data_IF_731376731994
#
_entry.id   IF_731376731994
#
_cell.length_a   1.000
_cell.length_b   1.000
_cell.length_c   1.000
_cell.angle_alpha   90.00
_cell.angle_beta   90.00
_cell.angle_gamma   90.00
#
_symmetry.space_group_name_H-M   'P 1'
#
loop_
_entity.id
_entity.type
_entity.pdbx_description
1 polymer ?
#
# COMPACT_ATOMS: atom_id res chain seq x y z
N UNK A 1 48.27 -78.22 -37.95
CA UNK A 1 48.37 -76.58 -37.89
C UNK A 1 46.79 -75.77 -37.41
N UNK A 2 46.39 -75.26 -36.02
CA UNK A 2 45.99 -74.24 -35.89
C UNK A 2 46.42 -73.03 -35.26
N UNK A 3 45.88 -72.44 -36.28
CA UNK A 3 46.82 -70.93 -35.60
C UNK A 3 45.31 -70.31 -34.69
N UNK A 4 46.03 -70.05 -33.42
CA UNK A 4 45.19 -69.07 -32.79
C UNK A 4 45.31 -67.43 -33.03
N UNK A 5 44.18 -66.83 -33.28
CA UNK A 5 44.27 -65.46 -33.40
C UNK A 5 43.78 -65.03 -31.82
N UNK A 6 44.41 -64.14 -31.58
CA UNK A 6 44.30 -62.99 -29.77
C UNK A 6 43.27 -62.21 -30.40
N UNK A 7 42.45 -61.59 -29.78
CA UNK A 7 41.82 -60.78 -30.11
C UNK A 7 42.28 -59.52 -29.08
N UNK A 8 42.91 -58.52 -29.42
CA UNK A 8 42.91 -57.51 -28.22
C UNK A 8 41.56 -56.57 -28.13
N UNK A 9 41.00 -56.21 -26.59
CA UNK A 9 40.24 -55.70 -26.62
C UNK A 9 40.55 -54.14 -25.94
N UNK A 10 40.17 -53.06 -26.52
CA UNK A 10 40.06 -52.09 -26.80
C UNK A 10 39.27 -51.62 -25.53
N UNK A 11 39.60 -51.22 -24.14
CA UNK A 11 38.50 -50.24 -23.54
C UNK A 11 38.34 -48.98 -23.50
N UNK A 12 37.21 -48.51 -24.03
CA UNK A 12 36.69 -47.11 -23.84
C UNK A 12 36.39 -47.29 -22.55
N UNK A 13 37.28 -46.35 -21.66
CA UNK A 13 36.94 -45.07 -20.58
C UNK A 13 36.24 -43.93 -20.71
N UNK A 14 34.88 -44.20 -20.27
CA UNK A 14 33.90 -42.67 -20.47
C UNK A 14 34.40 -42.29 -19.45
N UNK A 15 35.00 -41.41 -19.80
CA UNK A 15 35.31 -39.99 -18.92
C UNK A 15 34.06 -39.23 -18.88
N UNK A 16 33.15 -39.07 -17.86
CA UNK A 16 32.03 -38.59 -17.27
C UNK A 16 32.56 -37.35 -16.70
N UNK A 17 32.86 -36.37 -17.50
CA UNK A 17 32.59 -34.63 -17.19
C UNK A 17 31.39 -34.36 -16.48
N UNK A 18 31.18 -34.62 -15.22
CA UNK A 18 30.51 -33.48 -14.30
C UNK A 18 30.55 -31.90 -14.74
N UNK A 19 29.81 -31.66 -15.38
CA UNK A 19 29.19 -29.96 -15.38
C UNK A 19 28.84 -29.99 -14.24
N UNK A 20 29.45 -29.27 -13.13
CA UNK A 20 29.02 -29.01 -11.83
C UNK A 20 28.31 -27.46 -12.40
N UNK A 21 27.13 -27.36 -12.00
CA UNK A 21 26.64 -26.27 -12.57
C UNK A 21 26.93 -25.21 -10.81
N UNK A 22 27.74 -24.61 -11.22
CA UNK A 22 27.91 -23.53 -10.78
C UNK A 22 26.77 -22.60 -10.50
N UNK A 23 26.00 -22.92 -9.11
CA UNK A 23 24.70 -22.02 -8.71
C UNK A 23 25.89 -20.27 -8.69
N UNK A 24 24.79 -19.63 -9.82
CA UNK A 24 25.64 -17.99 -9.50
C UNK A 24 24.56 -17.88 -8.77
N UNK A 25 25.83 -17.69 -7.05
CA UNK A 25 25.13 -16.76 -6.04
C UNK A 25 24.72 -15.52 -6.51
N UNK A 26 24.08 -15.00 -7.04
CA UNK A 26 23.28 -13.37 -7.31
C UNK A 26 23.95 -12.53 -5.89
N UNK A 27 24.95 -11.83 -6.23
CA UNK A 27 24.86 -10.90 -5.23
C UNK A 27 23.72 -10.35 -4.72
N UNK A 28 23.36 -10.17 -3.68
CA UNK A 28 22.15 -9.71 -2.79
C UNK A 28 22.31 -7.93 -3.19
N UNK A 29 21.07 -7.54 -3.67
CA UNK A 29 20.96 -6.31 -3.92
C UNK A 29 20.76 -5.62 -2.43
N UNK A 30 21.14 -4.27 -2.76
CA UNK A 30 21.14 -3.62 -1.15
C UNK A 30 19.90 -2.24 -1.23
N UNK A 31 19.13 -2.16 -2.34
CA UNK A 31 18.43 -1.04 -2.68
C UNK A 31 17.81 -0.67 -1.57
N UNK A 32 16.80 0.50 -1.75
CA UNK A 32 16.19 1.15 -0.30
C UNK A 32 15.36 0.60 -0.06
N UNK A 33 14.71 0.35 1.02
CA UNK A 33 13.16 -0.09 1.30
C UNK A 33 12.50 1.45 1.40
N UNK A 34 11.27 1.48 1.25
CA UNK A 34 10.64 2.73 1.47
C UNK A 34 9.10 2.21 1.89
N UNK A 35 9.05 2.40 3.00
CA UNK A 35 7.72 1.99 3.79
C UNK A 35 6.36 3.07 3.53
N UNK A 36 5.56 2.81 3.04
CA UNK A 36 4.52 3.39 2.22
C UNK A 36 2.76 3.40 3.27
N UNK A 37 2.74 4.05 4.35
CA UNK A 37 1.39 4.04 5.06
C UNK A 37 0.04 4.16 4.06
N UNK A 38 -1.23 3.85 5.02
CA UNK A 38 -2.23 3.41 4.70
C UNK A 38 -3.01 5.02 4.67
N UNK A 39 -4.60 4.89 4.31
CA UNK A 39 -5.21 6.17 5.25
C UNK A 39 -5.21 5.96 6.62
N UNK A 40 -5.65 7.56 7.24
CA UNK A 40 -5.02 8.04 8.21
C UNK A 40 -3.85 7.81 9.21
N UNK A 41 -2.96 7.37 8.25
CA UNK A 41 -1.50 7.29 8.68
C UNK A 41 -0.11 8.18 8.89
N UNK A 42 0.50 8.14 9.50
CA UNK A 42 1.26 9.08 9.92
C UNK A 42 2.86 9.07 10.03
N UNK A 43 3.80 10.00 10.68
CA UNK A 43 4.63 9.98 10.80
C UNK A 43 5.77 9.66 12.08
N UNK A 44 6.78 9.51 11.64
CA UNK A 44 7.76 8.82 12.42
C UNK A 44 7.74 9.79 14.09
N UNK A 45 7.57 11.02 13.97
CA UNK A 45 7.64 12.12 14.99
C UNK A 45 5.85 12.36 15.59
N UNK A 46 5.42 12.12 15.05
CA UNK A 46 3.83 12.31 14.92
C UNK A 46 3.39 11.17 16.31
N UNK A 47 1.72 11.33 16.37
CA UNK A 47 0.97 10.36 17.26
C UNK A 47 1.72 10.31 18.29
N UNK A 48 2.66 11.94 19.62
CA UNK A 48 3.20 11.53 20.60
C UNK A 48 4.05 10.12 20.41
N UNK A 49 4.59 10.27 19.13
CA UNK A 49 5.81 9.25 19.44
C UNK A 49 4.90 7.84 19.04
N UNK A 50 4.33 7.51 19.23
CA UNK A 50 3.68 6.16 18.33
C UNK A 50 3.94 5.56 17.21
N UNK A 51 4.13 4.44 16.38
CA UNK A 51 4.85 4.28 15.19
C UNK A 51 3.65 3.88 14.74
N UNK A 52 3.22 4.15 13.52
CA UNK A 52 2.50 3.79 12.28
C UNK A 52 3.34 2.30 12.06
N UNK A 53 4.44 1.98 11.65
CA UNK A 53 4.76 0.85 11.74
C UNK A 53 6.10 0.17 12.83
N UNK A 54 4.74 0.00 13.77
CA UNK A 54 5.74 -0.96 14.64
C UNK A 54 4.78 -0.56 16.24
N UNK A 55 4.09 0.16 16.24
CA UNK A 55 3.19 0.82 17.76
C UNK A 55 4.13 1.12 18.66
N UNK A 56 4.21 -0.03 19.68
CA UNK A 56 5.10 0.76 21.14
C UNK A 56 6.71 0.45 20.56
N UNK A 57 6.52 0.26 19.28
CA UNK A 57 8.38 -0.52 18.45
C UNK A 57 8.56 0.38 17.96
N UNK A 58 9.73 0.58 16.82
CA UNK A 58 9.90 0.96 15.85
C UNK A 58 10.36 -0.06 14.77
N UNK A 59 9.78 -0.23 14.24
CA UNK A 59 10.19 -1.22 12.89
C UNK A 59 11.23 -1.08 11.95
N UNK A 60 10.94 0.25 11.42
CA UNK A 60 11.97 0.87 10.32
C UNK A 60 13.06 0.54 11.42
N UNK A 61 13.36 1.43 12.49
CA UNK A 61 14.56 1.23 13.86
C UNK A 61 15.30 -0.29 13.27
N UNK A 62 14.26 -1.28 14.06
CA UNK A 62 15.21 -2.77 14.22
C UNK A 62 15.40 -3.18 12.95
N UNK A 63 14.48 -2.76 11.70
CA UNK A 63 15.03 -3.90 10.38
C UNK A 63 16.34 -2.75 9.77
N UNK A 64 16.57 -1.34 10.15
CA UNK A 64 17.99 -0.80 9.76
C UNK A 64 19.11 -1.28 10.70
N UNK A 65 18.98 -1.86 12.30
CA UNK A 65 19.78 -2.20 12.56
C UNK A 65 20.37 -3.44 12.10
N UNK A 66 19.08 -4.83 11.97
CA UNK A 66 19.63 -5.75 10.96
C UNK A 66 20.31 -5.52 9.50
N UNK A 67 19.82 -4.40 8.59
CA UNK A 67 20.22 -4.61 6.89
C UNK A 67 21.16 -2.64 7.22
N UNK A 68 22.50 -3.31 8.25
CA UNK A 68 23.33 -1.95 7.92
C UNK A 68 23.62 -1.28 6.49
N UNK A 69 23.63 -2.23 5.37
CA UNK A 69 23.88 -2.35 4.01
C UNK A 69 23.28 -1.68 3.26
N UNK A 70 22.00 -1.48 3.62
CA UNK A 70 20.11 -1.15 3.09
C UNK A 70 19.50 0.03 3.58
N UNK A 71 19.26 0.48 3.09
CA UNK A 71 18.36 1.85 4.05
C UNK A 71 17.14 1.66 3.66
N UNK A 72 16.40 1.68 4.98
CA UNK A 72 15.15 1.51 5.13
C UNK A 72 14.60 3.13 6.09
N UNK A 73 13.59 3.24 5.25
CA UNK A 73 12.81 4.63 5.19
C UNK A 73 11.44 4.27 5.79
N UNK A 74 10.80 5.47 6.59
CA UNK A 74 9.06 5.81 6.24
C UNK A 74 9.21 7.02 5.98
N UNK A 75 8.31 6.73 4.21
CA UNK A 75 7.51 8.09 3.81
C UNK A 75 6.57 8.49 4.36
N UNK A 76 6.09 9.63 4.29
CA UNK A 76 4.55 10.21 4.87
C UNK A 76 4.07 11.41 4.15
N UNK A 77 3.08 10.54 3.40
CA UNK A 77 2.46 11.41 2.45
C UNK A 77 0.77 11.42 3.23
N UNK A 78 0.15 12.72 2.21
CA UNK A 78 -1.19 13.33 2.68
C UNK A 78 -2.07 11.67 3.47
N UNK A 79 -2.37 11.94 4.27
CA UNK A 79 -3.56 10.61 5.02
C UNK A 79 -4.47 10.17 4.84
N UNK A 80 -5.25 11.78 4.09
CA UNK A 80 -7.01 11.30 3.41
C UNK A 80 -6.40 11.87 2.04
N UNK A 81 -5.58 12.53 1.36
CA UNK A 81 -5.02 12.50 -0.11
C UNK A 81 -5.69 11.63 -0.84
N UNK A 82 -5.70 11.75 -1.92
CA UNK A 82 -5.84 11.05 -3.14
C UNK A 82 -5.12 10.30 -3.15
N UNK A 83 -5.04 8.84 -3.69
CA UNK A 83 -3.68 7.91 -4.57
C UNK A 83 -3.12 8.74 -5.52
N UNK A 84 -3.02 9.60 -6.30
CA UNK A 84 -2.67 10.51 -7.25
C UNK A 84 -2.30 11.66 -6.63
N UNK A 85 -2.24 12.40 -5.28
CA UNK A 85 -1.61 13.33 -4.93
C UNK A 85 -0.75 12.38 -3.77
N UNK A 86 -1.16 11.42 -3.07
CA UNK A 86 -0.38 10.60 -2.24
C UNK A 86 1.08 10.20 -3.24
N UNK A 87 1.09 9.92 -4.49
CA UNK A 87 1.85 8.98 -5.40
C UNK A 87 2.66 10.62 -5.28
N UNK A 88 2.59 11.83 -6.13
CA UNK A 88 3.18 12.97 -6.48
C UNK A 88 3.98 13.40 -5.05
N UNK A 89 3.65 12.99 -3.82
CA UNK A 89 4.03 13.59 -2.28
C UNK A 89 5.49 12.56 -2.01
N UNK A 90 4.92 11.42 -2.75
CA UNK A 90 6.00 9.86 -2.39
C UNK A 90 6.74 10.04 -3.11
N UNK A 91 6.93 10.71 -4.80
CA UNK A 91 7.83 11.40 -5.37
C UNK A 91 8.83 12.38 -4.81
N UNK A 92 8.33 13.22 -4.62
CA UNK A 92 9.07 14.18 -3.93
C UNK A 92 9.70 13.74 -2.68
N UNK A 93 9.42 12.71 -1.56
CA UNK A 93 9.60 12.32 -0.45
C UNK A 93 11.03 11.61 -0.99
N UNK A 94 10.93 10.83 -1.75
CA UNK A 94 11.92 9.99 -2.05
C UNK A 94 12.97 10.36 -2.64
N UNK A 95 12.90 11.43 -3.61
CA UNK A 95 14.03 12.23 -4.67
C UNK A 95 14.01 13.42 -3.96
N UNK A 96 13.77 14.10 -3.16
CA UNK A 96 14.16 15.52 -3.10
C UNK A 96 12.98 16.33 -3.91
N UNK A 97 13.04 17.79 -3.56
CA UNK A 97 12.56 18.70 -3.71
C UNK A 97 10.86 19.29 -3.25
N UNK A 98 10.10 19.95 -4.16
CA UNK A 98 9.25 20.39 -3.60
C UNK A 98 7.85 20.29 -4.90
N UNK A 99 6.88 19.65 -3.90
CA UNK A 99 5.81 18.85 -4.40
C UNK A 99 4.95 19.79 -5.71
N UNK A 100 4.83 19.37 -6.86
CA UNK A 100 4.01 19.67 -7.65
C UNK A 100 3.09 18.82 -7.99
N UNK A 101 1.81 19.28 -7.83
CA UNK A 101 0.99 17.86 -8.63
C UNK A 101 0.85 18.43 -10.02
N UNK A 102 0.85 18.93 -10.66
CA UNK A 102 0.63 19.02 -12.24
C UNK A 102 -0.18 20.24 -12.51
N UNK A 103 0.07 20.75 -13.40
CA UNK A 103 -1.35 21.67 -13.77
C UNK A 103 -2.87 21.34 -14.16
N UNK A 104 -2.95 20.38 -14.66
CA UNK A 104 -4.02 19.77 -15.06
C UNK A 104 -4.70 19.00 -14.26
N UNK A 105 -3.92 18.52 -13.59
CA UNK A 105 -4.38 17.93 -12.31
C UNK A 105 -5.17 18.99 -10.68
N UNK A 106 -4.02 19.58 -10.87
CA UNK A 106 -4.80 20.86 -9.70
C UNK A 106 -5.90 21.52 -9.87
N UNK A 107 -5.61 21.87 -11.85
CA UNK A 107 -7.05 22.47 -12.33
C UNK A 107 -8.77 21.63 -12.32
N UNK A 108 -8.61 21.07 -12.72
CA UNK A 108 -9.08 19.33 -12.91
C UNK A 108 -9.89 19.43 -11.41
N UNK A 109 -9.15 19.55 -10.49
CA UNK A 109 -10.00 19.41 -8.78
C UNK A 109 -9.65 20.06 -8.05
N UNK A 110 -9.65 21.56 -8.33
CA UNK A 110 -9.64 23.03 -7.97
C UNK A 110 -8.60 22.94 -6.55
N UNK A 111 -7.64 22.28 -6.40
CA UNK A 111 -6.44 22.78 -5.20
C UNK A 111 -5.13 23.64 -6.07
N UNK A 112 -4.78 23.58 -5.17
CA UNK A 112 -2.63 24.07 -5.27
C UNK A 112 -2.35 23.32 -5.84
N UNK A 113 -1.69 23.64 -7.29
CA UNK A 113 -0.68 22.58 -7.58
C UNK A 113 0.74 22.62 -6.78
N UNK A 114 1.07 23.85 -6.31
CA UNK A 114 2.91 24.09 -5.49
C UNK A 114 2.05 24.48 -4.20
N UNK A 115 1.66 23.48 -2.77
CA UNK A 115 1.61 24.20 -1.87
C UNK A 115 2.37 24.92 -1.30
N UNK A 116 3.55 24.81 -1.64
CA UNK A 116 4.66 25.45 -0.84
C UNK A 116 4.46 27.24 -0.88
N UNK A 117 4.03 27.60 -2.57
CA UNK A 117 3.82 28.96 -2.61
C UNK A 117 2.79 29.03 -1.81
N UNK A 118 2.09 28.82 -1.76
CA UNK A 118 1.42 28.91 0.02
C UNK A 118 1.31 29.17 1.44
N UNK A 119 2.69 28.41 1.45
CA UNK A 119 2.64 28.50 3.15
C UNK A 119 4.17 29.06 3.04
N UNK A 120 5.21 29.41 2.15
CA UNK A 120 6.67 30.20 1.93
C UNK A 120 7.45 30.02 3.02
N UNK A 121 7.25 28.65 3.31
CA UNK A 121 8.22 28.18 4.70
C UNK A 121 8.57 26.46 4.14
N UNK A 122 8.63 26.11 2.55
CA UNK A 122 9.28 24.65 2.02
C UNK A 122 8.27 23.62 2.76
N UNK A 123 7.13 23.32 3.88
CA UNK A 123 6.59 22.55 4.26
C UNK A 123 6.29 21.02 3.44
N UNK A 124 6.27 21.80 1.99
CA UNK A 124 5.74 20.58 1.12
C UNK A 124 7.30 20.25 0.15
N UNK A 125 8.44 20.81 0.29
CA UNK A 125 9.57 20.85 0.13
C UNK A 125 10.19 19.67 0.67
N UNK A 126 10.91 18.83 0.07
CA UNK A 126 11.72 17.44 0.92
C UNK A 126 13.16 17.33 0.43
N UNK A 127 14.47 16.99 1.60
CA UNK A 127 15.85 16.88 1.26
C UNK A 127 15.53 15.33 0.57
N UNK A 128 14.71 14.75 0.07
CA UNK A 128 14.79 13.46 -0.30
C UNK A 128 15.29 12.39 0.57
N UNK A 129 14.89 11.25 0.71
CA UNK A 129 14.77 10.20 1.56
C UNK A 129 16.30 9.31 0.67
N UNK A 130 15.99 9.59 -0.44
CA UNK A 130 16.90 9.14 -0.97
C UNK A 130 17.11 9.09 -2.40
N UNK A 131 17.77 10.77 -2.53
CA UNK A 131 18.02 11.66 -3.57
C UNK A 131 18.61 11.09 -4.77
N UNK A 132 19.59 10.19 -5.03
CA UNK A 132 19.97 9.25 -5.79
C UNK A 132 19.12 8.11 -6.66
N UNK A 133 17.87 8.46 -6.31
CA UNK A 133 17.12 7.50 -6.97
C UNK A 133 16.48 7.58 -8.15
N UNK A 134 16.77 6.94 -9.10
CA UNK A 134 16.62 6.65 -10.83
C UNK A 134 16.41 5.75 -11.08
N UNK A 135 16.71 4.92 -12.64
CA UNK A 135 16.68 3.31 -12.77
C UNK A 135 18.04 2.98 -12.53
N UNK A 136 18.83 3.22 -12.35
CA UNK A 136 20.51 2.79 -11.80
C UNK A 136 20.49 2.30 -9.80
N UNK A 137 19.68 3.31 -9.47
CA UNK A 137 19.37 3.07 -7.95
C UNK A 137 18.01 2.99 -7.85
N UNK A 138 17.00 2.00 -8.36
CA UNK A 138 16.07 2.03 -7.94
C UNK A 138 15.48 1.60 -6.52
N UNK A 139 14.09 1.73 -6.15
CA UNK A 139 13.85 1.39 -4.21
C UNK A 139 13.12 0.18 -4.66
N UNK A 140 12.81 -0.63 -3.02
CA UNK A 140 11.39 -1.40 -2.87
C UNK A 140 10.54 -0.41 -2.33
N UNK A 141 9.69 -0.54 -2.67
CA UNK A 141 8.08 -0.08 -2.05
C UNK A 141 7.45 -1.12 -1.15
N UNK A 142 7.02 -0.86 0.31
CA UNK A 142 6.48 -1.71 0.89
C UNK A 142 5.65 -0.94 1.59
N UNK A 143 4.59 -1.27 1.30
CA UNK A 143 3.02 -0.42 1.22
C UNK A 143 2.22 -1.20 2.47
N UNK A 144 1.16 -0.41 3.21
CA UNK A 144 0.59 -1.07 3.98
C UNK A 144 -1.10 -0.61 3.72
N UNK A 145 -2.05 -0.88 3.30
CA UNK A 145 -3.41 -0.60 3.04
C UNK A 145 -3.54 0.12 2.33
N UNK A 146 -4.06 1.41 1.72
CA UNK A 146 -3.93 2.03 0.73
C UNK A 146 -2.57 2.22 0.08
N UNK A 147 -1.96 2.37 1.29
CA UNK A 147 0.01 2.56 0.18
C UNK A 147 0.35 1.91 -0.30
N UNK A 148 -0.51 0.73 -0.92
CA UNK A 148 -0.14 0.15 -1.68
C UNK A 148 -1.12 0.45 -3.24
N UNK A 149 -1.94 0.77 -3.04
CA UNK A 149 -2.72 1.79 -4.46
C UNK A 149 -1.56 3.01 -4.26
N UNK A 150 -1.29 3.86 -3.53
CA UNK A 150 -0.45 4.86 -3.74
C UNK A 150 0.60 4.48 -4.46
N UNK A 151 1.38 3.42 -4.14
CA UNK A 151 2.68 2.80 -4.59
C UNK A 151 2.53 2.45 -6.37
N UNK A 152 1.17 1.83 -6.09
CA UNK A 152 1.00 1.38 -7.64
C UNK A 152 0.66 2.56 -8.30
N UNK A 153 0.13 3.57 -8.14
CA UNK A 153 0.24 4.82 -8.67
C UNK A 153 1.40 5.89 -8.75
N UNK A 154 2.06 5.65 -7.75
CA UNK A 154 3.85 6.40 -8.52
C UNK A 154 4.41 5.41 -9.43
N UNK A 155 4.45 4.36 -9.33
CA UNK A 155 5.34 3.39 -10.51
C UNK A 155 3.90 3.96 -11.89
N UNK A 156 2.66 3.65 -11.91
CA UNK A 156 1.78 4.37 -13.39
C UNK A 156 2.43 5.85 -13.63
N UNK A 157 2.65 6.72 -12.83
CA UNK A 157 2.71 7.77 -13.10
C UNK A 157 4.76 8.09 -13.70
N UNK A 158 5.39 7.33 -13.12
CA UNK A 158 6.80 7.00 -13.98
C UNK A 158 6.92 7.04 -15.06
N UNK A 159 5.74 6.03 -15.37
CA UNK A 159 6.05 5.06 -16.41
C UNK A 159 5.20 6.32 -18.05
N UNK A 160 4.00 6.65 -17.36
CA UNK A 160 3.55 7.36 -17.88
C UNK A 160 3.24 8.69 -18.36
N UNK A 161 3.69 9.60 -18.59
CA UNK A 161 2.82 11.05 -18.90
C UNK A 161 1.39 11.21 -19.05
N UNK A 162 0.45 10.65 -17.56
CA UNK A 162 -0.41 11.26 -18.01
C UNK A 162 -1.79 10.20 -17.53
N UNK A 163 -2.92 9.94 -17.48
CA UNK A 163 -3.96 9.43 -17.70
C UNK A 163 -4.18 9.33 -18.79
N UNK A 164 -4.40 7.92 -19.37
CA UNK A 164 -5.54 8.08 -21.01
C UNK A 164 -6.23 8.86 -21.59
N UNK A 165 -6.37 9.53 -21.14
CA UNK A 165 -7.68 10.84 -20.99
C UNK A 165 -6.65 11.89 -20.96
N UNK A 166 -5.94 12.28 -20.47
CA UNK A 166 -4.94 13.81 -20.60
C UNK A 166 -3.54 13.42 -20.18
N UNK A 167 -2.59 12.64 -21.43
CA UNK A 167 -1.70 12.25 -21.74
C UNK A 167 -0.97 13.89 -22.08
N UNK A 168 0.40 13.71 -21.31
CA UNK A 168 1.46 14.80 -21.79
C UNK A 168 1.05 16.21 -20.90
N UNK A 169 0.49 16.21 -20.14
CA UNK A 169 0.45 17.84 -18.97
C UNK A 169 1.05 17.70 -17.94
N UNK A 170 1.93 16.78 -17.92
CA UNK A 170 2.40 16.65 -16.35
C UNK A 170 4.23 16.61 -16.26
N UNK A 171 5.07 17.38 -15.37
CA UNK A 171 6.05 17.45 -15.11
C UNK A 171 6.76 16.80 -15.44
N UNK A 172 7.88 16.83 -15.67
CA UNK A 172 9.20 15.96 -16.64
C UNK A 172 9.22 14.51 -15.79
N UNK A 173 9.31 14.31 -14.55
CA UNK A 173 9.26 12.65 -13.60
C UNK A 173 8.35 11.71 -14.23
N UNK A 174 6.87 12.18 -14.53
CA UNK A 174 6.05 11.57 -14.73
C UNK A 174 6.89 10.37 -16.18
N UNK A 175 7.80 10.78 -16.49
CA UNK A 175 8.37 9.93 -18.02
C UNK A 175 9.82 9.19 -17.69
N UNK A 176 10.01 9.35 -16.24
CA UNK A 176 11.22 8.81 -16.33
C UNK A 176 11.64 7.39 -16.33
N UNK A 177 10.31 6.61 -16.09
CA UNK A 177 10.09 4.98 -16.34
C UNK A 177 9.84 4.26 -14.90
N UNK A 178 9.34 3.06 -15.16
CA UNK A 178 9.04 2.22 -13.95
C UNK A 178 10.14 1.52 -13.65
N UNK A 179 11.35 1.79 -14.37
CA UNK A 179 12.66 1.08 -13.78
C UNK A 179 13.29 1.33 -12.17
N UNK A 180 13.06 2.68 -12.32
CA UNK A 180 13.14 3.49 -10.52
C UNK A 180 12.41 2.59 -9.74
N UNK A 181 11.60 1.57 -9.80
CA UNK A 181 10.76 0.70 -8.66
C UNK A 181 11.05 -0.65 -8.84
N UNK A 182 11.94 -1.54 -8.21
CA UNK A 182 12.52 -2.68 -7.98
C UNK A 182 10.95 -3.60 -7.90
N UNK A 183 10.07 -3.04 -7.02
CA UNK A 183 9.58 -3.88 -6.65
C UNK A 183 8.44 -3.29 -5.43
N UNK A 184 6.71 -3.66 -5.82
CA UNK A 184 6.05 -3.24 -4.64
C UNK A 184 5.18 -4.25 -4.23
N UNK A 185 5.15 -3.78 -2.70
CA UNK A 185 4.36 -4.96 -1.80
C UNK A 185 3.67 -4.38 -1.49
N UNK A 186 2.22 -5.10 -1.28
CA UNK A 186 0.65 -5.01 -0.72
C UNK A 186 0.35 -5.57 0.43
N UNK A 187 0.27 -5.01 1.51
CA UNK A 187 0.04 -5.57 2.58
C UNK A 187 -1.52 -5.05 2.88
N UNK A 188 -2.34 -5.95 3.08
CA UNK A 188 -3.94 -5.85 3.45
C UNK A 188 -4.33 -4.58 2.69
N UNK A 189 -4.00 -4.19 1.57
CA UNK A 189 -4.52 -3.35 0.40
C UNK A 189 -5.63 -3.57 -0.23
N UNK A 190 -6.85 -2.53 -0.11
CA UNK A 190 -7.81 -2.50 -1.14
C UNK A 190 -7.30 -2.23 -2.60
N UNK A 191 -6.98 -3.41 -3.37
CA UNK A 191 -6.16 -3.17 -4.72
C UNK A 191 -7.95 -2.97 -5.57
N UNK A 192 -8.92 -3.78 -5.25
CA UNK A 192 -10.43 -3.92 -5.42
C UNK A 192 -11.52 -3.13 -4.92
N UNK A 193 -10.61 -1.85 -3.62
CA UNK A 193 -12.02 -1.19 -2.92
C UNK A 193 -12.01 -1.68 -1.87
N UNK A 194 -12.98 -0.78 -0.58
CA UNK A 194 -13.18 -1.41 0.46
C UNK A 194 -14.74 -1.78 0.52
N UNK A 195 -15.66 -2.56 0.67
CA UNK A 195 -16.91 -2.42 1.55
C UNK A 195 -17.13 -1.21 2.49
N UNK A 196 -16.03 -1.09 2.91
CA UNK A 196 -16.07 0.06 4.45
C UNK A 196 -16.53 1.36 3.76
N UNK A 197 -16.10 1.81 2.66
CA UNK A 197 -16.48 2.86 2.05
C UNK A 197 -17.92 3.17 1.83
N UNK A 198 -18.31 2.06 1.21
CA UNK A 198 -19.98 2.32 0.84
C UNK A 198 -20.63 2.08 2.41
N UNK A 199 -20.22 2.14 3.27
CA UNK A 199 -20.26 1.81 5.01
C UNK A 199 -20.82 3.19 5.76
N UNK A 200 -19.62 3.49 5.78
CA UNK A 200 -19.33 5.13 6.25
C UNK A 200 -20.21 6.78 5.67
N UNK A 201 -21.30 6.39 6.01
CA UNK A 201 -22.60 7.34 5.71
C UNK A 201 -21.85 9.18 6.13
N UNK A 202 -21.41 9.18 7.35
CA UNK A 202 -20.71 10.37 7.29
C UNK A 202 -19.39 10.01 7.86
N UNK A 203 -18.20 10.38 6.74
CA UNK A 203 -17.08 10.56 6.97
C UNK A 203 -16.56 11.27 7.46
N UNK A 204 -17.09 12.46 8.19
CA UNK A 204 -16.32 13.59 9.22
C UNK A 204 -16.28 13.03 10.99
N UNK A 205 -17.61 12.16 11.35
CA UNK A 205 -17.74 11.69 12.25
C UNK A 205 -16.55 10.73 12.52
N UNK A 206 -16.67 9.70 11.11
CA UNK A 206 -15.55 8.70 11.11
C UNK A 206 -14.10 8.76 11.24
N UNK A 207 -13.93 9.95 11.08
CA UNK A 207 -12.14 10.64 10.71
C UNK A 207 -12.22 11.28 11.97
N UNK A 208 -12.94 12.01 13.15
CA UNK A 208 -12.93 12.63 13.99
C UNK A 208 -12.26 11.21 15.03
N UNK A 209 -13.40 9.97 15.11
CA UNK A 209 -13.09 8.99 16.11
C UNK A 209 -11.99 8.24 15.85
N UNK A 210 -11.14 8.16 14.63
CA UNK A 210 -10.33 7.32 13.89
C UNK A 210 -8.61 8.35 14.68
N UNK A 211 -9.00 9.17 13.91
CA UNK A 211 -7.53 10.19 14.68
C UNK A 211 -7.63 10.42 16.03
N UNK A 212 -8.66 10.58 16.75
CA UNK A 212 -8.66 10.49 18.41
C UNK A 212 -8.30 9.18 19.10
N UNK A 213 -8.90 8.39 18.64
CA UNK A 213 -8.38 7.12 18.71
C UNK A 213 -7.11 6.69 18.93
N UNK A 214 -6.72 6.77 17.38
CA UNK A 214 -5.43 6.48 17.47
C UNK A 214 -4.21 7.64 18.71
N UNK A 215 -4.80 8.79 18.66
CA UNK A 215 -4.34 9.90 19.40
C UNK A 215 -4.52 9.35 20.75
N UNK A 216 -5.61 8.65 21.18
CA UNK A 216 -5.76 8.59 22.35
C UNK A 216 -5.03 7.04 23.25
N UNK A 217 -4.53 5.89 22.42
CA UNK A 217 -3.27 5.01 22.28
C UNK A 217 -2.71 5.57 22.88
N UNK A 218 -1.86 6.44 21.62
CA UNK A 218 -0.21 7.20 20.90
C UNK A 218 -0.48 7.82 22.77
N UNK A 219 -1.47 8.54 23.20
CA UNK A 219 -1.15 8.87 24.55
C UNK A 219 -0.81 8.54 25.59
N UNK A 220 -0.39 6.91 26.00
CA UNK A 220 0.00 6.27 26.64
C UNK A 220 1.44 6.30 26.87
N UNK A 221 1.65 6.71 25.23
CA UNK A 221 3.80 6.47 25.31
C UNK A 221 4.25 8.17 25.34
N UNK A 222 3.05 8.73 25.25
CA UNK A 222 3.24 10.44 25.35
C UNK A 222 4.48 11.08 25.39
N UNK A 223 5.38 11.43 24.45
CA UNK A 223 6.17 12.71 24.69
C UNK A 223 5.32 14.24 24.40
N UNK A 224 5.51 14.91 25.18
CA UNK A 224 4.73 16.15 25.45
C UNK A 224 5.11 17.20 24.26
N UNK A 225 6.51 17.13 23.82
CA UNK A 225 7.18 18.10 22.66
C UNK A 225 7.05 17.11 21.11
N UNK A 226 6.33 15.95 21.02
CA UNK A 226 5.96 15.47 19.93
C UNK A 226 4.56 15.66 19.33
N UNK A 227 4.58 16.32 17.89
CA UNK A 227 3.16 16.32 17.34
C UNK A 227 2.20 15.38 17.55
N UNK A 228 0.97 15.66 17.76
CA UNK A 228 -0.41 14.73 17.70
C UNK A 228 -0.79 14.14 16.20
N UNK A 229 -0.94 15.05 15.14
CA UNK A 229 -1.09 14.49 14.11
C UNK A 229 -0.69 15.62 12.80
N UNK A 230 -0.82 15.54 12.09
CA UNK A 230 -0.94 16.46 10.80
C UNK A 230 -1.47 15.79 9.45
N UNK A 231 -2.76 16.41 9.20
CA UNK A 231 -3.83 16.01 8.07
C UNK A 231 -2.86 16.05 6.74
N UNK A 232 -1.77 16.74 6.32
CA UNK A 232 -1.09 17.26 5.54
C UNK A 232 -2.12 17.72 3.97
N UNK A 233 -3.00 18.38 4.40
CA UNK A 233 -3.82 18.73 2.90
C UNK A 233 -3.45 20.41 2.66
N UNK A 234 -2.40 20.61 2.61
CA UNK A 234 -1.84 21.77 1.93
C UNK A 234 -2.23 22.07 0.79
N UNK A 235 -2.62 21.14 -0.46
CA UNK A 235 -2.88 21.47 -1.43
C UNK A 235 -4.45 22.49 -1.32
N UNK A 236 -5.70 21.74 -0.14
CA UNK A 236 -6.85 22.20 -0.48
C UNK A 236 -6.53 23.35 0.82
N UNK A 237 -5.33 23.89 1.00
CA UNK A 237 -5.27 25.01 1.79
C UNK A 237 -5.69 25.01 3.30
N UNK A 238 -5.50 23.63 3.94
CA UNK A 238 -5.61 23.00 5.25
C UNK A 238 -4.77 22.95 5.92
N UNK A 239 -3.93 24.69 6.47
CA UNK A 239 -2.74 24.08 7.04
C UNK A 239 -2.34 23.60 8.56
N UNK A 240 -1.41 22.83 9.00
CA UNK A 240 -1.39 22.27 9.91
C UNK A 240 -2.02 22.98 11.37
N UNK A 241 -1.74 22.19 12.50
CA UNK A 241 -2.25 22.75 14.11
C UNK A 241 -1.00 24.08 13.76
N UNK A 242 -2.00 25.54 14.42
CA UNK A 242 -1.41 26.18 14.92
C UNK A 242 -0.68 26.36 16.38
N UNK A 243 0.30 26.98 16.90
CA UNK A 243 0.89 27.05 18.31
C UNK A 243 -0.48 27.81 19.36
N UNK A 244 -1.16 27.92 18.55
CA UNK A 244 -2.50 28.30 19.65
C UNK A 244 -3.80 28.02 19.54
N UNK A 245 -3.55 26.64 18.82
CA UNK A 245 -4.80 25.73 18.09
C UNK A 245 -4.91 24.63 19.49
N UNK A 246 -5.67 23.89 19.96
CA UNK A 246 -5.49 22.69 20.61
C UNK A 246 -5.78 21.75 19.62
N UNK A 247 -5.34 20.63 19.97
CA UNK A 247 -5.75 19.26 18.95
C UNK A 247 -6.98 18.93 18.61
N UNK A 248 -8.20 19.21 19.64
CA UNK A 248 -9.64 18.78 18.95
C UNK A 248 -10.14 19.90 18.14
N UNK A 249 -9.42 21.47 18.40
CA UNK A 249 -10.18 22.23 17.45
C UNK A 249 -9.38 22.51 16.27
N UNK A 250 -8.03 22.05 16.12
CA UNK A 250 -7.15 21.35 15.06
C UNK A 250 -8.35 20.67 14.00
N UNK A 251 -8.53 19.72 14.69
CA UNK A 251 -9.50 18.34 13.63
C UNK A 251 -10.39 19.04 13.46
N UNK A 252 -11.34 19.32 14.29
CA UNK A 252 -12.78 20.24 14.09
C UNK A 252 -12.49 21.29 13.21
N UNK A 253 -11.71 21.91 13.01
CA UNK A 253 -11.45 22.75 11.49
C UNK A 253 -10.84 22.61 10.08
N UNK A 254 -10.10 21.28 10.31
CA UNK A 254 -10.02 20.22 9.09
C UNK A 254 -11.39 19.56 8.54
N UNK A 255 -12.06 19.03 9.79
CA UNK A 255 -13.51 18.44 9.41
C UNK A 255 -14.33 19.17 8.85
N UNK A 256 -14.45 20.61 9.34
CA UNK A 256 -15.22 21.66 8.79
C UNK A 256 -15.48 22.13 7.62
N UNK A 257 -13.90 22.05 7.04
CA UNK A 257 -13.94 22.01 5.27
C UNK A 257 -14.68 21.45 4.12
N UNK A 258 -14.89 21.92 3.46
CA UNK A 258 -15.81 21.63 2.10
C UNK A 258 -15.47 20.94 1.59
N UNK A 259 -14.99 20.17 1.37
CA UNK A 259 -14.06 18.72 0.93
C UNK A 259 -14.86 17.78 1.29
N UNK A 260 -15.12 17.27 2.78
CA UNK A 260 -15.81 16.49 3.48
C UNK A 260 -17.08 15.92 2.93
N UNK A 261 -17.58 17.15 2.99
CA UNK A 261 -19.15 17.25 2.18
C UNK A 261 -19.28 17.12 0.36
N UNK A 262 -17.92 16.84 -0.44
CA UNK A 262 -18.53 17.25 -1.55
C UNK A 262 -18.45 15.80 -2.13
N UNK A 263 -19.75 15.21 -2.18
CA UNK A 263 -20.28 14.14 -2.78
C UNK A 263 -19.35 13.94 -4.29
N UNK A 264 -18.96 15.09 -4.97
CA UNK A 264 -19.04 14.49 -6.41
C UNK A 264 -17.29 15.08 -6.67
N UNK A 265 -16.36 14.92 -5.38
CA UNK A 265 -14.89 14.84 -4.99
C UNK A 265 -14.27 13.83 -5.58
N UNK A 266 -13.54 13.45 -6.42
CA UNK A 266 -13.26 12.10 -6.42
C UNK A 266 -11.70 12.35 -6.03
N UNK A 267 -10.86 13.43 -5.81
CA UNK A 267 -9.75 13.57 -5.56
C UNK A 267 -9.12 13.42 -4.26
N UNK A 268 -9.98 12.48 -3.60
CA UNK A 268 -9.83 12.51 -1.84
C UNK A 268 -9.72 10.37 -1.51
N UNK A 269 -9.60 9.99 -0.51
CA UNK A 269 -9.06 8.71 -0.37
C UNK A 269 -10.35 8.05 0.14
N UNK A 270 -11.13 9.19 0.66
CA UNK A 270 -12.86 7.97 0.73
C UNK A 270 -13.38 7.63 -0.78
N UNK A 271 -13.19 8.48 -1.73
CA UNK A 271 -13.44 7.64 -2.71
C UNK A 271 -12.59 6.69 -3.60
N UNK A 272 -10.93 7.05 -3.62
CA UNK A 272 -10.66 5.98 -4.27
C UNK A 272 -10.38 4.92 -3.40
N UNK A 273 -10.52 4.44 -2.50
CA UNK A 273 -10.79 3.42 -1.21
C UNK A 273 -11.96 2.85 -1.35
N UNK A 274 -13.16 3.40 -1.75
CA UNK A 274 -14.28 2.62 -2.49
C UNK A 274 -13.84 1.82 -3.46
N UNK A 275 -14.71 0.72 -3.88
CA UNK A 275 -14.62 -0.01 -4.66
C UNK A 275 -15.07 0.48 -6.43
N UNK A 276 -16.03 1.85 -6.08
CA UNK A 276 -15.59 1.96 -7.51
C UNK A 276 -14.58 3.25 -8.40
N UNK A 277 -14.20 4.12 -6.89
CA UNK A 277 -13.04 4.41 -6.98
C UNK A 277 -11.66 3.47 -7.67
N UNK A 278 -11.48 2.41 -6.74
CA UNK A 278 -10.72 1.62 -7.04
C UNK A 278 -10.48 0.94 -8.29
N UNK A 279 -11.50 0.58 -8.84
CA UNK A 279 -11.72 -0.12 -9.81
C UNK A 279 -11.59 1.10 -11.08
N UNK A 280 -11.78 2.24 -11.18
CA UNK A 280 -11.78 2.85 -12.19
C UNK A 280 -10.01 3.33 -12.10
N UNK A 281 -9.53 3.43 -10.73
CA UNK A 281 -7.96 3.36 -10.88
C UNK A 281 -7.17 2.55 -11.57
N UNK A 282 -7.70 0.86 -11.65
CA UNK A 282 -7.45 -0.54 -11.86
C UNK A 282 -7.82 -0.11 -13.14
N UNK A 283 -8.55 0.62 -13.74
CA UNK A 283 -8.71 0.83 -15.44
C UNK A 283 -7.38 1.06 -16.18
N UNK A 284 -6.91 2.09 -15.64
CA UNK A 284 -5.27 3.10 -16.45
C UNK A 284 -4.43 2.34 -15.55
N UNK A 285 -4.16 2.16 -14.36
CA UNK A 285 -3.11 1.58 -13.51
C UNK A 285 -2.20 0.44 -13.84
N UNK A 286 -1.26 0.62 -14.79
CA UNK A 286 -0.98 -1.37 -15.17
C UNK A 286 -0.09 -1.96 -14.53
N UNK A 287 0.08 -3.17 -14.45
CA UNK A 287 0.92 -3.99 -13.94
C UNK A 287 2.18 -3.50 -14.81
N UNK A 288 3.07 -3.15 -14.36
CA UNK A 288 4.61 -2.97 -15.41
C UNK A 288 5.45 -4.54 -15.35
N UNK A 289 5.69 -4.32 -16.98
CA UNK A 289 6.52 -5.96 -17.12
C UNK A 289 7.85 -5.81 -16.19
N UNK A 290 8.32 -5.07 -16.26
CA UNK A 290 9.92 -4.77 -15.22
C UNK A 290 9.40 -4.79 -13.47
N UNK A 291 8.80 -4.59 -12.90
CA UNK A 291 8.67 -4.63 -11.62
C UNK A 291 7.89 -6.01 -11.22
N UNK A 292 8.67 -6.32 -9.70
CA UNK A 292 7.78 -7.42 -9.08
C UNK A 292 6.65 -6.45 -8.26
N UNK A 293 5.66 -7.04 -8.31
CA UNK A 293 4.23 -7.13 -7.27
C UNK A 293 4.38 -8.55 -6.57
N UNK A 294 4.09 -8.06 -5.16
CA UNK A 294 4.19 -8.81 -3.98
C UNK A 294 2.57 -8.55 -3.35
N UNK A 295 1.75 -9.50 -2.67
CA UNK A 295 0.74 -9.33 -2.42
C UNK A 295 0.97 -10.43 -0.93
N UNK A 296 0.35 -9.58 0.25
CA UNK A 296 -0.25 -10.39 1.65
C UNK A 296 -1.74 -9.92 1.94
N UNK A 297 -2.53 -10.92 2.22
CA UNK A 297 -3.27 -10.95 2.76
C UNK A 297 -3.90 -11.29 3.90
N UNK A 298 -4.60 -10.18 4.85
CA UNK A 298 -5.32 -10.46 6.04
C UNK A 298 -6.68 -11.25 6.30
N UNK A 299 -6.51 -11.77 7.54
CA UNK A 299 -8.46 -12.15 7.32
C UNK A 299 -8.50 -12.56 9.40
N UNK A 300 -9.30 -11.38 10.10
CA UNK A 300 -9.85 -11.75 11.08
C UNK A 300 -11.01 -11.83 11.44
N UNK A 301 -11.46 -12.51 10.89
CA UNK A 301 -12.83 -12.54 10.57
C UNK A 301 -13.53 -14.62 10.52
N UNK A 302 -14.86 -14.43 11.46
CA UNK A 302 -14.26 -16.16 11.28
C UNK A 302 -16.18 -16.14 10.77
N UNK A 303 -16.49 -17.45 10.23
CA UNK A 303 -17.82 -17.61 9.60
C UNK A 303 -18.75 -18.44 10.42
N UNK A 304 -19.77 -17.53 10.77
CA UNK A 304 -20.48 -18.39 11.82
C UNK A 304 -21.72 -19.93 11.13
N UNK A 305 -21.88 -20.69 12.37
CA UNK A 305 -21.91 -21.72 11.73
C UNK A 305 -23.40 -22.06 11.02
N UNK A 306 -24.45 -21.28 11.60
CA UNK A 306 -25.92 -20.87 12.22
C UNK A 306 -26.37 -20.32 10.63
N UNK A 307 -25.27 -18.69 10.99
CA UNK A 307 -26.16 -17.85 9.67
C UNK A 307 -25.12 -17.96 8.16
N UNK A 308 -23.80 -18.23 8.11
CA UNK A 308 -23.10 -18.25 7.35
C UNK A 308 -22.51 -16.80 7.34
N UNK A 309 -22.99 -15.82 7.88
CA UNK A 309 -22.14 -14.51 8.43
C UNK A 309 -21.09 -14.99 8.73
N UNK A 310 -20.31 -13.47 8.70
CA UNK A 310 -18.50 -13.16 9.01
C UNK A 310 -18.69 -12.61 10.50
N UNK A 311 -18.40 -12.90 11.49
CA UNK A 311 -17.64 -12.74 12.58
C UNK A 311 -16.62 -12.28 12.70
N UNK A 312 -16.16 -11.36 13.89
CA UNK A 312 -14.81 -10.59 14.13
C UNK A 312 -13.90 -11.85 15.15
N UNK A 313 -12.84 -12.57 14.92
CA UNK A 313 -12.07 -13.14 15.91
C UNK A 313 -11.73 -12.06 17.38
N UNK A 314 -12.19 -12.77 18.05
CA UNK A 314 -11.70 -12.13 19.99
C UNK A 314 -10.54 -11.62 19.84
N UNK A 315 -9.61 -11.94 19.05
CA UNK A 315 -8.14 -11.45 19.36
C UNK A 315 -8.25 -9.87 17.45
N UNK A 316 -8.98 -9.80 17.24
CA UNK A 316 -9.41 -8.39 16.58
C UNK A 316 -9.17 -7.10 17.52
N UNK A 317 -8.47 -6.47 16.94
CA UNK A 317 -8.18 -5.27 17.68
C UNK A 317 -9.27 -3.76 17.73
N UNK A 318 -9.74 -3.71 19.40
CA UNK A 318 -10.89 -3.28 19.77
C UNK A 318 -11.54 -2.09 18.74
N UNK A 319 -10.56 -1.00 18.60
CA UNK A 319 -10.32 -0.42 17.81
C UNK A 319 -11.26 -0.29 16.28
N UNK A 320 -10.23 -1.43 16.02
CA UNK A 320 -11.56 -1.66 14.47
C UNK A 320 -12.44 -1.87 14.37
N UNK A 321 -12.95 -2.31 16.07
CA UNK A 321 -14.43 -2.85 16.02
C UNK A 321 -15.75 -1.62 16.31
N UNK A 322 -14.57 -0.64 17.40
CA UNK A 322 -15.30 0.65 17.22
C UNK A 322 -15.98 1.37 16.11
N UNK A 323 -14.69 1.70 15.12
CA UNK A 323 -14.45 2.19 13.64
C UNK A 323 -15.55 1.48 12.74
N UNK A 324 -15.54 0.25 12.79
CA UNK A 324 -16.71 -0.53 11.82
C UNK A 324 -17.99 -0.68 12.53
N UNK A 325 -18.44 0.23 13.60
CA UNK A 325 -19.22 -0.23 14.14
C UNK A 325 -19.94 -1.38 15.01
N UNK A 326 -20.69 -1.59 15.71
CA UNK A 326 -21.02 -2.76 16.14
C UNK A 326 -21.97 -4.10 15.00
N UNK A 327 -21.65 -5.01 15.01
CA UNK A 327 -22.02 -5.70 14.29
C UNK A 327 -21.30 -5.77 12.36
N UNK A 328 -20.35 -4.26 12.06
CA UNK A 328 -19.90 -4.61 10.94
C UNK A 328 -18.50 -5.60 10.37
N UNK A 329 -19.38 -6.50 10.15
CA UNK A 329 -18.06 -7.41 9.25
C UNK A 329 -18.52 -7.58 7.79
N UNK A 330 -18.64 -6.44 6.99
CA UNK A 330 -18.29 -6.39 5.52
C UNK A 330 -19.91 -7.18 5.14
N UNK A 331 -20.56 -8.43 5.94
CA UNK A 331 -21.79 -8.78 5.36
C UNK A 331 -22.91 -8.00 5.18
N UNK A 332 -23.15 -8.41 4.18
CA UNK A 332 -24.38 -7.56 3.01
C UNK A 332 -25.18 -8.78 2.34
N UNK A 333 -26.22 -8.51 1.99
CA UNK A 333 -27.02 -9.00 0.77
C UNK A 333 -27.19 -7.91 -0.52
N UNK A 334 -27.03 -8.59 -1.31
CA UNK A 334 -27.18 -8.06 -3.12
C UNK A 334 -28.04 -7.25 -2.74
N UNK A 335 -28.26 -5.66 -3.30
CA UNK A 335 -29.02 -4.70 -3.61
C UNK A 335 -29.16 -3.80 -4.77
N UNK A 336 -29.12 -2.45 -5.22
CA UNK A 336 -29.30 -1.30 -6.27
C UNK A 336 -28.12 -1.05 -5.81
N UNK A 337 -27.23 -1.04 -5.11
CA UNK A 337 -25.84 0.43 -4.74
C UNK A 337 -24.94 -0.94 -6.04
N UNK A 338 -23.80 -0.41 -6.42
CA UNK A 338 -22.75 -0.39 -7.61
C UNK A 338 -21.72 -1.99 -7.04
N UNK A 339 -21.43 -2.47 -7.23
CA UNK A 339 -20.45 -3.30 -7.10
C UNK A 339 -19.76 -3.46 -5.80
N UNK A 340 -19.64 -4.01 -4.96
CA UNK A 340 -20.06 -5.59 -4.64
C UNK A 340 -21.34 -6.25 -4.74
N UNK A 341 -21.86 -4.91 -4.11
CA UNK A 341 -23.32 -5.05 -3.50
C UNK A 341 -24.25 -5.47 -4.59
N UNK A 342 -23.97 -5.18 -6.34
CA UNK A 342 -25.11 -5.76 -6.91
C UNK A 342 -25.19 -7.16 -6.72
N UNK A 343 -26.80 -7.20 -7.00
CA UNK A 343 -27.95 -8.45 -7.17
C UNK A 343 -27.26 -9.38 -8.20
N UNK A 344 -26.64 -8.41 -9.26
CA UNK A 344 -25.95 -9.55 -10.12
C UNK A 344 -24.33 -10.38 -10.45
N UNK A 345 -23.63 -10.09 -8.80
CA UNK A 345 -22.86 -10.43 -8.42
C UNK A 345 -22.56 -11.60 -7.63
N UNK A 346 -22.86 -12.87 -8.30
CA UNK A 346 -22.86 -14.35 -7.61
C UNK A 346 -21.46 -14.80 -6.62
N UNK A 347 -20.48 -13.62 -6.50
CA UNK A 347 -19.45 -13.75 -5.99
C UNK A 347 -19.06 -12.83 -4.61
N UNK A 348 -20.47 -12.29 -4.30
CA UNK A 348 -20.63 -10.92 -3.20
C UNK A 348 -20.06 -11.56 -1.74
N UNK A 349 -20.39 -12.70 -1.68
CA UNK A 349 -20.42 -13.36 -0.35
C UNK A 349 -18.98 -13.11 0.02
N UNK A 350 -17.70 -13.46 -1.34
CA UNK A 350 -16.63 -13.94 -1.07
C UNK A 350 -16.11 -12.21 0.28
N UNK A 351 -16.54 -10.99 0.16
CA UNK A 351 -16.09 -10.01 0.01
C UNK A 351 -16.88 -9.80 1.53
N UNK A 352 -17.52 -11.22 2.17
CA UNK A 352 -17.48 -10.60 3.67
C UNK A 352 -16.70 -10.90 4.56
N UNK A 353 -15.43 -11.98 4.26
CA UNK A 353 -14.62 -12.41 4.67
C UNK A 353 -13.28 -10.90 4.94
N UNK A 354 -12.88 -10.90 6.20
CA UNK A 354 -12.11 -9.03 6.20
C UNK A 354 -11.18 -9.63 7.17
N UNK A 355 -10.24 -8.40 7.24
CA UNK A 355 -9.71 -7.95 8.46
C UNK A 355 -10.18 -6.54 9.67
N UNK A 356 -11.29 -6.94 9.00
CA UNK A 356 -12.25 -5.75 9.79
C UNK A 356 -12.19 -4.51 8.64
N UNK A 357 -11.24 -3.99 7.94
CA UNK A 357 -11.29 -2.56 7.20
C UNK A 357 -11.48 -3.30 5.59
N UNK A 358 -10.76 -4.22 5.51
CA UNK A 358 -10.23 -4.27 3.74
C UNK A 358 -10.86 -5.76 3.38
N UNK A 359 -11.99 -6.01 2.64
CA UNK A 359 -12.28 -7.29 2.38
C UNK A 359 -11.02 -8.46 1.77
N UNK A 360 -10.99 -9.76 2.47
CA UNK A 360 -9.69 -10.30 1.75
C UNK A 360 -9.75 -10.53 0.29
N UNK A 361 -11.17 -10.77 -0.32
CA UNK A 361 -10.61 -11.20 -1.82
C UNK A 361 -9.83 -9.91 -2.41
N UNK A 362 -10.32 -8.56 -1.98
CA UNK A 362 -9.54 -7.20 -2.44
C UNK A 362 -8.12 -7.42 -2.19
N UNK A 363 -7.42 -8.26 -1.33
CA UNK A 363 -6.26 -7.77 -0.83
C UNK A 363 -4.96 -8.59 -1.95
N UNK A 364 -5.17 -9.11 -2.84
CA UNK A 364 -5.03 -10.27 -3.48
C UNK A 364 -3.98 -9.80 -4.69
N UNK A 365 -4.63 -8.89 -5.45
CA UNK A 365 -4.63 -8.54 -6.34
C UNK A 365 -5.74 -7.19 -7.21
N UNK A 366 -5.53 -6.57 -8.16
CA UNK A 366 -6.50 -5.92 -8.67
C UNK A 366 -6.76 -6.63 -10.35
N UNK A 367 -7.98 -7.12 -9.28
CA UNK A 367 -8.71 -8.03 -10.39
C UNK A 367 -9.91 -7.74 -10.96
N UNK A 368 -10.62 -6.19 -10.73
CA UNK A 368 -11.38 -5.93 -10.99
C UNK A 368 -11.08 -4.37 -11.33
N UNK A 369 -12.19 -3.77 -12.97
CA UNK A 369 -11.65 -2.48 -13.08
C UNK A 369 -13.23 -2.12 -13.61
N UNK A 370 -13.33 -0.27 -14.07
CA UNK A 370 -14.07 -0.01 -14.19
C UNK A 370 -14.06 1.25 -15.39
N UNK A 371 -14.68 0.88 -16.70
CA UNK A 371 -14.24 2.08 -17.85
C UNK A 371 -15.15 3.30 -17.40
N UNK A 372 -14.15 3.98 -18.71
CA UNK A 372 -15.63 5.71 -18.71
C UNK A 372 -16.59 5.58 -18.50
N UNK A 373 -17.12 4.76 -19.28
CA UNK A 373 -18.81 4.46 -19.34
C UNK A 373 -19.47 3.84 -18.35
N UNK A 374 -18.28 3.50 -16.84
CA UNK A 374 -18.77 2.68 -15.61
C UNK A 374 -19.36 1.59 -15.89
N UNK A 375 -18.50 0.73 -17.30
CA UNK A 375 -18.80 -1.19 -17.26
C UNK A 375 -17.84 -1.56 -16.92
N UNK A 376 -17.72 -2.39 -15.27
CA UNK A 376 -17.06 -3.14 -14.69
C UNK A 376 -16.40 -4.26 -15.84
N UNK A 377 -15.39 -4.45 -15.00
CA UNK A 377 -15.15 -6.12 -15.78
C UNK A 377 -13.80 -6.45 -15.14
N UNK A 378 -13.53 -8.00 -15.29
CA UNK A 378 -12.57 -8.71 -14.72
C UNK A 378 -11.20 -8.35 -15.75
N UNK A 379 -10.38 -7.84 -15.24
CA UNK A 379 -8.88 -7.49 -15.71
C UNK A 379 -8.07 -9.03 -15.60
N UNK A 380 -7.34 -9.00 -16.72
CA UNK A 380 -6.24 -10.37 -17.17
C UNK A 380 -5.54 -9.61 -16.00
N UNK A 381 -5.01 -10.39 -14.88
CA UNK A 381 -4.23 -10.27 -13.83
C UNK A 381 -2.98 -11.58 -14.01
N UNK A 382 -1.83 -12.22 -14.04
CA UNK A 382 -1.11 -12.91 -13.37
C UNK A 382 -1.05 -13.11 -12.24
N UNK A 383 -1.34 -13.96 -11.54
CA UNK A 383 -0.99 -14.27 -9.54
C UNK A 383 -0.72 -15.29 -9.96
N UNK A 384 0.56 -15.10 -9.26
CA UNK A 384 1.62 -16.36 -8.55
C UNK A 384 1.56 -16.73 -7.08
N UNK A 385 0.76 -17.67 -6.62
CA UNK A 385 0.79 -18.42 -5.45
C UNK A 385 2.41 -18.90 -4.97
N UNK A 386 2.77 -17.85 -4.05
CA UNK A 386 4.27 -18.16 -3.75
C UNK A 386 3.86 -18.30 -1.95
N UNK A 387 3.08 -18.43 -1.25
CA UNK A 387 2.82 -18.75 -0.12
C UNK A 387 3.39 -19.85 0.82
N UNK A 388 3.97 -21.01 -0.07
CA UNK A 388 4.52 -22.19 0.05
C UNK A 388 6.05 -22.01 -0.45
N UNK A 389 7.38 -20.55 -0.59
CA UNK A 389 8.35 -20.50 -0.88
C UNK A 389 8.87 -20.64 -2.33
N UNK A 390 7.88 -20.02 -3.06
CA UNK A 390 8.18 -19.99 -4.61
C UNK A 390 8.76 -19.05 -4.42
N UNK A 391 9.38 -19.30 -6.09
CA UNK A 391 10.36 -18.29 -6.71
C UNK A 391 9.43 -17.04 -6.86
N UNK A 392 9.76 -15.65 -6.96
CA UNK A 392 8.76 -14.78 -7.54
C UNK A 392 8.68 -14.39 -9.06
N UNK A 393 7.89 -14.20 -9.46
CA UNK A 393 7.96 -13.72 -10.81
C UNK A 393 7.91 -12.39 -11.42
N UNK A 394 8.84 -11.54 -12.18
CA UNK A 394 8.92 -10.40 -12.81
C UNK A 394 7.28 -9.91 -13.38
N UNK A 395 6.61 -8.70 -13.50
CA UNK A 395 5.59 -8.50 -13.95
C UNK A 395 4.48 -9.27 -13.66
N UNK A 396 4.54 -10.08 -12.43
CA UNK A 396 2.99 -10.61 -11.76
C UNK A 396 2.62 -10.52 -10.45
N UNK A 397 1.61 -10.58 -10.07
CA UNK A 397 1.31 -10.72 -8.68
C UNK A 397 1.81 -11.52 -7.83
N UNK A 398 2.38 -11.76 -7.05
CA UNK A 398 3.38 -12.70 -6.19
C UNK A 398 2.74 -12.72 -4.95
N UNK A 399 1.64 -13.66 -4.83
CA UNK A 399 0.75 -13.37 -3.85
C UNK A 399 1.85 -14.69 -2.78
N UNK A 400 2.12 -13.82 -1.42
CA UNK A 400 2.77 -14.90 -0.37
C UNK A 400 2.02 -15.28 0.92
N UNK A 401 0.41 -15.63 0.48
CA UNK A 401 -0.21 -15.63 1.21
C UNK A 401 -1.42 -15.27 2.02
N UNK A 402 -2.04 -15.80 3.05
CA UNK A 402 -3.42 -15.47 3.76
C UNK A 402 -2.53 -15.59 4.83
N UNK A 403 -2.43 -14.21 5.68
CA UNK A 403 -2.55 -14.13 7.32
C UNK A 403 -4.00 -14.36 7.96
N UNK A 404 -3.89 -15.53 8.40
CA UNK A 404 -5.62 -15.93 8.72
C UNK A 404 -5.08 -15.22 10.33
N UNK A 405 -6.19 -15.01 10.80
CA UNK A 405 -6.29 -14.16 12.39
C UNK A 405 -5.41 -13.35 12.98
N UNK A 406 -4.95 -12.69 11.48
CA UNK A 406 -4.50 -11.16 11.79
C UNK A 406 -5.35 -9.92 10.83
N UNK A 407 -5.73 -9.02 12.23
CA UNK A 407 -6.24 -8.12 11.55
C UNK A 407 -5.30 -7.08 10.78
N UNK A 408 -6.31 -5.62 10.80
CA UNK A 408 -5.73 -4.65 9.90
C UNK A 408 -4.13 -4.00 10.00
N UNK A 409 -4.42 -4.54 11.29
CA UNK A 409 -2.80 -3.62 12.02
C UNK A 409 -2.23 -4.28 12.58
N UNK A 410 -2.21 -5.60 12.51
CA UNK A 410 -1.59 -6.55 13.48
C UNK A 410 -0.25 -6.63 12.51
N UNK A 411 -0.39 -6.99 11.52
CA UNK A 411 0.98 -6.79 10.41
C UNK A 411 1.71 -5.82 10.51
N UNK A 412 1.02 -4.47 10.83
CA UNK A 412 2.34 -3.45 11.10
C UNK A 412 2.70 -3.23 12.32
N UNK A 413 2.49 -4.05 13.27
CA UNK A 413 3.64 -4.33 14.55
C UNK A 413 2.51 -3.57 15.54
N UNK A 414 1.35 -3.56 15.52
CA UNK A 414 0.38 -2.78 16.60
C UNK A 414 -0.08 -3.92 17.74
N UNK A 415 -0.10 -5.00 17.36
CA UNK A 415 -0.41 -6.30 18.02
C UNK A 415 0.97 -6.78 18.92
N UNK A 416 1.25 -7.35 19.86
CA UNK A 416 1.84 -7.97 20.78
C UNK A 416 1.92 -9.65 20.25
N UNK A 417 0.86 -10.21 19.80
CA UNK A 417 0.80 -11.56 20.03
C UNK A 417 1.37 -12.17 18.60
N UNK A 418 1.53 -11.34 17.92
CA UNK A 418 2.18 -11.71 16.18
C UNK A 418 3.80 -10.84 16.19
N UNK A 419 4.97 -12.11 15.59
CA UNK A 419 6.26 -11.29 15.07
C UNK A 419 5.96 -10.85 13.85
N UNK A 420 5.08 -9.57 13.55
CA UNK A 420 5.43 -8.88 12.74
C UNK A 420 7.12 -8.37 12.02
N UNK A 421 7.81 -8.43 13.29
CA UNK A 421 9.40 -7.97 12.37
C UNK A 421 9.98 -8.98 12.16
N UNK A 422 9.77 -10.51 12.34
CA UNK A 422 10.26 -11.48 12.10
C UNK A 422 9.69 -11.14 10.47
N UNK A 423 8.49 -11.73 10.49
CA UNK A 423 7.65 -11.57 8.88
C UNK A 423 8.50 -10.20 7.57
N UNK A 424 8.46 -9.06 8.19
CA UNK A 424 9.39 -8.16 7.36
C UNK A 424 10.91 -8.07 7.15
N UNK A 425 11.41 -9.17 8.40
CA UNK A 425 13.11 -9.32 7.76
C UNK A 425 13.10 -10.28 6.90
N UNK A 426 11.90 -11.66 6.99
CA UNK A 426 11.84 -13.11 6.10
C UNK A 426 11.60 -12.14 4.71
N UNK A 427 11.04 -11.17 4.53
CA UNK A 427 10.57 -10.32 3.58
C UNK A 427 11.81 -9.36 2.88
N UNK A 428 12.11 -8.54 3.35
CA UNK A 428 13.45 -8.18 2.88
C UNK A 428 14.24 -9.09 2.41
N UNK A 429 14.90 -9.89 3.21
CA UNK A 429 15.64 -11.44 2.60
C UNK A 429 15.55 -11.41 1.48
N UNK A 430 13.91 -11.94 0.93
CA UNK A 430 13.31 -11.95 -0.37
C UNK A 430 13.75 -10.77 -1.41
N UNK A 431 12.96 -9.33 -0.72
CA UNK A 431 13.56 -8.32 -1.77
C UNK A 431 15.11 -8.47 -1.73
N UNK A 432 16.16 -8.66 -1.34
CA UNK A 432 17.48 -8.45 -1.51
C UNK A 432 18.06 -10.13 -2.29
N UNK A 433 17.13 -10.61 -2.45
CA UNK A 433 17.49 -11.76 -3.53
C UNK A 433 16.82 -11.63 -5.30
N UNK A 434 16.47 -10.39 -4.86
CA UNK A 434 15.44 -10.18 -6.82
C UNK A 434 16.85 -9.50 -7.73
#
# INVERSE_FOLDING_TARGET
MRTRIKRFGLGAALICAGFGMASIVQAANNYPVIFVHGFAGFGLTEMLGYKYWGGLTDLQSQLQAKYTDQIVKTAVVGPFSSNWDRAVELFYQIKGGCVDYGEMHAQTYGHLRKPEAYYHNGRTCYPGLYPAWDASHPVHLVSHSMGGQTSRMLVQLLKDNGTPTNPGLFPSFYTTGSDWVKSVTTISTPNDGTTLAYRVTDWVPFVQQLVTGIAGIAGVTGNPATKIYDFKMDQWKIGPQTSSEGFTDYVNRVMQSPLWSNSQLKDISTYDLSPAGAMEENHWVKDQPNVYYFSVSTKSSTTGLITGWEYPIASANPLLGILAGPGWMGNFTPDSRPFPYSANNPAYKKWWATDTVVPTVSMKAPTWAMDERGVIYARSVTIKDISNGGAPQIGAWNWKGLMDTWDHMDIIGWSLFWDSVGWYKKHLDQLRSL
#
